data_IF_676137081509
#
_entry.id   IF_676137081509
#
_cell.length_a   1.000
_cell.length_b   1.000
_cell.length_c   1.000
_cell.angle_alpha   90.00
_cell.angle_beta   90.00
_cell.angle_gamma   90.00
#
_symmetry.space_group_name_H-M   'P 1'
#
loop_
_entity.id
_entity.type
_entity.pdbx_description
1 polymer ?
#
# COMPACT_ATOMS: atom_id res chain seq x y z
N UNK A 1 21.09 57.86 -44.13
CA UNK A 1 20.50 58.64 -43.05
C UNK A 1 20.96 58.03 -41.55
N UNK A 2 22.02 58.03 -40.68
CA UNK A 2 21.88 59.41 -39.53
C UNK A 2 20.60 58.53 -38.18
N UNK A 3 20.71 59.13 -37.21
CA UNK A 3 22.27 59.08 -36.36
C UNK A 3 22.20 59.17 -34.81
N UNK A 4 22.88 58.62 -34.18
CA UNK A 4 22.81 58.96 -32.66
C UNK A 4 22.12 58.24 -31.79
N UNK A 5 22.30 57.22 -30.83
CA UNK A 5 23.54 58.27 -29.50
C UNK A 5 22.03 58.70 -28.19
N UNK A 6 22.63 58.85 -27.02
CA UNK A 6 23.72 58.16 -26.13
C UNK A 6 24.08 58.28 -24.65
N UNK A 7 24.58 57.34 -23.89
CA UNK A 7 25.34 57.85 -22.80
C UNK A 7 24.21 57.41 -21.32
N UNK A 8 24.38 57.55 -20.26
CA UNK A 8 25.34 57.54 -19.85
C UNK A 8 25.61 56.85 -17.74
N UNK A 9 25.69 56.42 -16.74
CA UNK A 9 27.37 56.46 -16.58
C UNK A 9 27.50 54.22 -16.31
N UNK A 10 28.34 53.87 -15.30
CA UNK A 10 29.53 54.10 -14.09
C UNK A 10 28.65 54.12 -12.78
N UNK A 11 29.08 53.96 -11.20
CA UNK A 11 30.31 53.67 -11.36
C UNK A 11 30.08 52.30 -10.23
N UNK A 12 30.50 51.45 -9.95
CA UNK A 12 32.11 50.56 -10.45
C UNK A 12 32.96 50.90 -8.77
N UNK A 13 33.17 49.81 -7.81
CA UNK A 13 34.64 49.75 -7.13
C UNK A 13 34.14 48.82 -6.35
N UNK A 14 34.41 47.43 -6.80
CA UNK A 14 35.75 47.00 -6.05
C UNK A 14 36.29 46.69 -5.05
N UNK A 15 36.34 45.47 -4.13
CA UNK A 15 37.19 44.65 -3.25
C UNK A 15 38.17 45.53 -2.42
N UNK A 16 38.19 44.35 -1.13
CA UNK A 16 39.35 44.17 -0.36
C UNK A 16 39.69 42.79 0.09
N UNK A 17 41.02 42.53 0.14
CA UNK A 17 41.04 41.04 0.62
C UNK A 17 41.72 41.39 2.03
N UNK A 18 41.26 40.74 3.16
CA UNK A 18 41.96 40.59 4.67
C UNK A 18 42.08 39.40 5.33
N UNK A 19 42.68 38.14 5.98
CA UNK A 19 43.26 37.33 5.85
C UNK A 19 44.21 36.84 7.68
N UNK A 20 43.59 36.24 8.60
CA UNK A 20 44.61 35.66 9.43
C UNK A 20 44.64 36.46 10.44
N UNK A 21 44.48 36.21 12.02
CA UNK A 21 45.26 36.11 12.82
C UNK A 21 45.09 34.90 14.04
N UNK A 22 45.20 34.95 15.20
CA UNK A 22 45.15 34.54 16.04
C UNK A 22 45.04 34.50 17.75
N UNK A 23 44.22 33.76 18.69
CA UNK A 23 43.93 34.03 19.77
C UNK A 23 43.65 32.78 20.48
N UNK A 24 44.50 32.47 21.54
CA UNK A 24 44.22 31.06 22.35
C UNK A 24 44.44 31.21 23.82
N UNK A 25 42.92 30.98 24.29
CA UNK A 25 42.86 30.71 25.99
C UNK A 25 41.83 29.20 26.01
N UNK A 26 41.74 28.79 27.40
CA UNK A 26 42.79 27.25 28.09
C UNK A 26 42.34 26.72 28.86
N UNK A 27 42.63 25.18 29.24
CA UNK A 27 42.07 24.37 30.00
C UNK A 27 42.00 24.62 31.59
N UNK A 28 40.79 24.43 31.57
CA UNK A 28 40.46 23.45 32.75
C UNK A 28 39.51 22.54 32.86
N UNK A 29 39.49 21.18 33.00
CA UNK A 29 39.92 19.82 33.82
C UNK A 29 38.97 20.40 35.02
N UNK A 30 38.41 19.34 35.49
CA UNK A 30 37.79 17.85 34.69
C UNK A 30 36.86 17.03 35.74
N UNK A 31 36.34 16.42 35.65
CA UNK A 31 36.98 14.46 35.94
C UNK A 31 36.15 13.05 35.28
N UNK A 32 36.84 12.14 35.23
CA UNK A 32 36.47 11.07 34.40
C UNK A 32 35.31 10.31 35.86
N UNK A 33 34.79 9.46 35.33
CA UNK A 33 33.56 8.53 35.46
C UNK A 33 33.51 7.31 35.16
N UNK A 34 34.06 6.13 34.51
CA UNK A 34 34.02 4.52 34.26
C UNK A 34 32.96 3.83 33.47
N UNK A 35 33.27 3.60 32.19
CA UNK A 35 32.39 2.78 31.48
C UNK A 35 32.35 1.28 32.49
N UNK A 36 30.74 0.95 32.74
CA UNK A 36 30.16 -0.25 32.31
C UNK A 36 29.24 -0.94 31.85
N UNK A 37 29.26 -2.05 31.24
CA UNK A 37 28.29 -2.43 29.92
C UNK A 37 27.08 -2.99 31.08
N UNK A 38 25.80 -2.28 29.86
CA UNK A 38 24.49 -3.10 30.27
C UNK A 38 24.21 -4.19 28.98
N UNK A 39 24.11 -5.75 29.40
CA UNK A 39 23.98 -6.04 28.74
C UNK A 39 22.31 -6.04 28.38
N UNK A 40 21.91 -5.20 28.03
CA UNK A 40 20.45 -5.00 27.60
C UNK A 40 20.29 -5.90 25.89
N UNK A 41 20.77 -7.32 26.03
CA UNK A 41 19.86 -8.36 25.17
C UNK A 41 18.48 -7.60 25.13
N UNK A 42 18.06 -6.70 24.28
CA UNK A 42 16.69 -6.70 23.69
C UNK A 42 15.73 -7.75 23.64
N UNK A 43 14.99 -8.56 24.37
CA UNK A 43 14.38 -9.34 23.71
C UNK A 43 13.60 -9.71 22.20
N UNK A 44 14.16 -10.47 21.74
CA UNK A 44 13.32 -10.25 20.51
C UNK A 44 12.21 -10.43 20.59
N UNK A 45 11.42 -8.80 20.62
CA UNK A 45 10.07 -8.99 20.36
C UNK A 45 9.47 -9.70 18.37
N UNK A 46 9.79 -10.81 18.52
CA UNK A 46 9.15 -11.58 17.80
C UNK A 46 7.75 -10.58 17.94
N UNK A 47 7.60 -10.37 16.53
CA UNK A 47 6.30 -9.49 15.54
C UNK A 47 4.98 -10.69 16.29
N UNK A 48 3.92 -10.33 16.11
CA UNK A 48 2.58 -11.40 15.73
C UNK A 48 3.01 -12.26 14.69
N UNK A 49 2.98 -13.05 15.12
CA UNK A 49 3.64 -14.88 15.09
C UNK A 49 2.82 -14.60 13.64
N UNK A 50 3.09 -14.29 12.11
CA UNK A 50 2.70 -13.92 11.03
C UNK A 50 3.29 -15.43 10.18
N UNK A 51 2.04 -16.03 10.00
CA UNK A 51 1.91 -17.55 9.42
C UNK A 51 2.30 -17.34 7.91
N UNK A 52 3.75 -17.26 7.67
CA UNK A 52 4.17 -17.24 6.18
C UNK A 52 4.08 -18.54 4.87
N UNK A 53 3.51 -19.77 5.88
CA UNK A 53 3.39 -21.04 5.47
C UNK A 53 1.58 -21.01 5.27
N UNK A 54 1.08 -21.84 3.73
CA UNK A 54 -0.13 -22.52 3.99
C UNK A 54 0.00 -23.60 4.47
N UNK A 55 -1.03 -23.61 5.58
CA UNK A 55 -1.57 -25.49 5.72
C UNK A 55 -2.10 -26.10 4.55
N UNK A 56 -2.69 -25.22 3.51
CA UNK A 56 -3.01 -26.05 2.01
C UNK A 56 -2.12 -26.09 1.08
N UNK A 57 -1.42 -27.72 0.75
CA UNK A 57 -0.09 -27.67 0.24
C UNK A 57 -0.36 -27.45 -1.12
N UNK A 58 -1.62 -27.29 -1.78
CA UNK A 58 -1.14 -26.23 -3.26
C UNK A 58 -1.14 -24.79 -3.04
N UNK A 59 -1.45 -24.34 -2.43
CA UNK A 59 -1.25 -23.11 -2.01
C UNK A 59 0.45 -22.71 -1.38
N UNK A 60 0.98 -23.55 -0.61
CA UNK A 60 1.82 -23.92 -0.36
C UNK A 60 3.39 -23.95 -2.07
N UNK A 61 2.42 -24.92 -2.31
CA UNK A 61 3.56 -24.93 -3.91
C UNK A 61 3.43 -23.92 -4.79
N UNK A 62 2.30 -23.19 -4.61
CA UNK A 62 1.88 -22.18 -5.48
C UNK A 62 3.40 -20.97 -5.35
N UNK A 63 3.22 -20.92 -4.28
CA UNK A 63 4.21 -19.83 -3.28
C UNK A 63 5.74 -19.86 -3.74
N UNK A 64 5.80 -21.17 -3.40
CA UNK A 64 7.13 -21.75 -3.59
C UNK A 64 7.69 -21.56 -5.07
N UNK A 65 6.98 -22.00 -5.85
CA UNK A 65 7.30 -22.11 -6.89
C UNK A 65 7.42 -20.46 -7.64
N UNK A 66 6.84 -19.67 -6.75
CA UNK A 66 6.72 -18.03 -7.04
C UNK A 66 7.79 -17.84 -6.43
N UNK A 67 8.37 -18.10 -5.35
CA UNK A 67 9.69 -17.41 -4.75
C UNK A 67 10.81 -17.67 -5.64
N UNK A 68 10.95 -19.15 -5.92
CA UNK A 68 12.17 -19.77 -7.00
C UNK A 68 12.12 -18.63 -8.53
N UNK A 69 10.51 -18.17 -9.19
CA UNK A 69 10.41 -16.86 -10.10
C UNK A 69 10.88 -15.61 -9.26
N UNK A 70 10.47 -15.22 -8.32
CA UNK A 70 11.26 -13.78 -7.36
C UNK A 70 12.43 -13.69 -7.76
N UNK A 71 13.51 -15.12 -7.21
CA UNK A 71 14.61 -14.98 -6.99
C UNK A 71 15.48 -14.82 -8.32
N UNK A 72 15.12 -15.35 -9.55
CA UNK A 72 15.15 -15.69 -10.53
C UNK A 72 15.52 -14.10 -11.18
N UNK A 73 14.23 -13.49 -11.21
CA UNK A 73 14.24 -12.44 -11.48
C UNK A 73 15.30 -11.11 -10.75
N UNK A 74 14.72 -11.51 -9.21
CA UNK A 74 15.92 -9.89 -8.59
C UNK A 74 17.29 -10.46 -9.32
N UNK A 75 17.99 -11.48 -8.99
CA UNK A 75 18.91 -11.56 -10.13
C UNK A 75 19.37 -10.72 -11.07
N UNK A 76 18.16 -10.92 -11.91
CA UNK A 76 18.26 -10.22 -13.34
C UNK A 76 18.06 -8.94 -13.08
N UNK A 77 17.77 -8.03 -11.86
CA UNK A 77 17.14 -6.74 -11.63
C UNK A 77 16.22 -6.23 -11.94
N UNK A 78 15.24 -7.28 -12.43
CA UNK A 78 13.96 -7.16 -13.03
C UNK A 78 12.60 -6.78 -11.74
N UNK A 79 11.58 -6.15 -11.81
CA UNK A 79 10.51 -5.99 -10.87
C UNK A 79 9.64 -7.21 -11.30
N UNK A 80 8.82 -7.74 -9.80
CA UNK A 80 8.17 -8.76 -9.12
C UNK A 80 7.03 -9.17 -10.59
N UNK A 81 6.38 -7.93 -10.64
CA UNK A 81 5.69 -8.05 -11.46
C UNK A 81 5.85 -8.37 -13.48
N UNK A 82 7.39 -8.18 -13.80
CA UNK A 82 7.75 -9.00 -14.74
C UNK A 82 7.79 -10.48 -14.53
N UNK A 83 8.19 -10.99 -13.16
CA UNK A 83 7.86 -12.36 -12.50
C UNK A 83 6.24 -12.78 -12.74
N UNK A 84 5.44 -12.11 -12.55
CA UNK A 84 4.29 -12.58 -12.57
C UNK A 84 3.81 -12.47 -13.61
N UNK A 85 4.07 -11.76 -14.56
CA UNK A 85 3.66 -12.08 -15.83
C UNK A 85 4.22 -13.41 -16.57
N UNK A 86 5.42 -13.68 -16.42
CA UNK A 86 6.14 -14.66 -16.73
C UNK A 86 5.90 -15.92 -16.02
N UNK A 87 5.56 -16.18 -14.61
CA UNK A 87 5.00 -17.40 -13.97
C UNK A 87 3.22 -16.94 -14.74
N UNK A 88 2.58 -16.41 -14.58
CA UNK A 88 0.86 -16.77 -15.08
C UNK A 88 1.13 -17.11 -16.49
N UNK A 89 2.14 -16.84 -17.45
CA UNK A 89 2.37 -17.82 -18.77
C UNK A 89 2.78 -19.41 -18.91
N UNK A 90 3.58 -19.61 -17.42
CA UNK A 90 3.97 -20.88 -17.63
C UNK A 90 3.36 -22.15 -16.18
N UNK A 91 2.21 -21.03 -15.77
CA UNK A 91 1.54 -21.75 -14.82
C UNK A 91 0.27 -21.35 -14.26
N UNK A 92 -0.52 -21.29 -15.76
CA UNK A 92 -2.07 -20.49 -15.82
C UNK A 92 -3.00 -21.92 -14.94
N UNK A 93 -2.19 -23.43 -15.12
CA UNK A 93 -3.26 -23.90 -14.24
C UNK A 93 -3.12 -24.13 -12.51
N UNK A 94 -2.26 -23.52 -11.90
CA UNK A 94 -1.60 -23.04 -10.73
C UNK A 94 -2.43 -21.61 -10.03
N UNK A 95 -3.24 -20.92 -11.01
CA UNK A 95 -3.71 -19.96 -10.58
C UNK A 95 -5.18 -20.20 -10.38
N UNK A 96 -5.64 -19.52 -9.27
CA UNK A 96 -7.09 -19.76 -9.15
C UNK A 96 -8.21 -20.56 -9.98
N UNK A 97 -8.45 -21.43 -10.59
CA UNK A 97 -9.15 -21.96 -11.42
C UNK A 97 -9.16 -20.58 -12.81
N UNK A 98 -8.08 -19.87 -13.10
CA UNK A 98 -7.83 -18.92 -13.74
C UNK A 98 -9.24 -17.36 -13.78
N UNK A 99 -9.18 -17.36 -12.45
CA UNK A 99 -10.75 -16.18 -12.11
C UNK A 99 -9.50 -15.07 -11.48
N UNK A 100 -10.29 -13.90 -12.12
CA UNK A 100 -9.48 -12.61 -11.87
C UNK A 100 -9.73 -12.47 -10.17
N UNK A 101 -10.88 -12.21 -10.38
CA UNK A 101 -11.07 -11.82 -8.13
C UNK A 101 -12.18 -13.45 -8.17
N UNK A 102 -12.21 -13.90 -6.87
CA UNK A 102 -13.37 -14.59 -5.89
C UNK A 102 -14.00 -13.53 -5.19
N UNK A 103 -15.27 -13.88 -5.12
CA UNK A 103 -16.16 -13.49 -3.78
C UNK A 103 -16.34 -14.20 -2.67
N UNK A 104 -16.44 -14.02 -1.47
CA UNK A 104 -16.77 -14.28 -0.16
C UNK A 104 -15.23 -15.24 -0.01
N UNK A 105 -15.18 -16.12 0.84
CA UNK A 105 -13.49 -16.88 0.90
C UNK A 105 -12.82 -17.26 -0.15
N UNK A 106 -11.49 -17.82 0.33
CA UNK A 106 -10.37 -18.33 -0.55
C UNK A 106 -10.35 -19.46 -0.27
N UNK A 107 -10.17 -20.73 -1.25
CA UNK A 107 -9.67 -21.62 -1.06
C UNK A 107 -8.50 -22.03 -0.34
N UNK A 108 -8.08 -22.83 0.53
CA UNK A 108 -6.67 -23.02 1.10
C UNK A 108 -5.99 -21.69 1.55
N UNK A 109 -6.59 -20.63 1.90
CA UNK A 109 -5.96 -19.57 2.83
C UNK A 109 -6.89 -18.81 3.92
N UNK A 110 -5.79 -19.20 5.00
CA UNK A 110 -6.71 -18.90 6.07
C UNK A 110 -6.31 -17.91 6.55
N UNK A 111 -7.63 -17.40 8.16
CA UNK A 111 -7.67 -16.11 9.07
C UNK A 111 -6.32 -15.82 9.07
N UNK A 112 -5.32 -14.69 9.26
CA UNK A 112 -3.76 -14.49 9.72
C UNK A 112 -3.19 -15.12 8.87
N UNK A 113 -3.20 -15.94 7.64
CA UNK A 113 -2.28 -15.92 6.80
C UNK A 113 -1.43 -14.63 5.73
N UNK A 114 -0.04 -14.96 6.18
CA UNK A 114 0.95 -13.98 5.72
C UNK A 114 1.43 -14.08 5.01
N UNK A 115 1.71 -12.74 4.15
CA UNK A 115 2.53 -12.95 2.17
C UNK A 115 3.56 -11.50 2.09
N UNK A 116 4.61 -12.02 1.88
CA UNK A 116 5.42 -11.09 1.24
C UNK A 116 5.55 -9.77 0.49
N UNK A 117 4.32 -10.15 -0.43
CA UNK A 117 4.43 -8.93 -1.62
C UNK A 117 2.70 -9.66 -1.87
N UNK A 118 2.36 -7.78 -2.45
CA UNK A 118 0.97 -7.97 -3.27
C UNK A 118 1.04 -9.08 -4.80
N UNK A 119 2.11 -9.53 -5.09
CA UNK A 119 2.26 -10.52 -5.94
C UNK A 119 1.98 -11.86 -5.71
N UNK A 120 2.09 -12.50 -4.00
CA UNK A 120 1.60 -13.31 -3.69
C UNK A 120 -0.25 -13.25 -3.52
N UNK A 121 -0.32 -12.22 -3.03
CA UNK A 121 -1.90 -11.96 -2.72
C UNK A 121 -3.09 -11.96 -3.95
N UNK A 122 -2.24 -11.55 -5.07
CA UNK A 122 -2.71 -11.78 -6.62
C UNK A 122 -2.64 -13.48 -7.15
N UNK A 123 -1.42 -13.98 -6.33
CA UNK A 123 -1.24 -15.26 -7.13
C UNK A 123 -2.55 -16.15 -6.54
N UNK A 124 -2.71 -15.93 -5.15
CA UNK A 124 -3.93 -17.02 -4.32
C UNK A 124 -5.45 -16.35 -4.22
N UNK A 125 -5.58 -15.44 -5.23
CA UNK A 125 -6.62 -14.38 -5.66
C UNK A 125 -7.30 -13.72 -4.53
N UNK A 126 -6.90 -14.04 -3.35
CA UNK A 126 -7.13 -12.63 -1.79
C UNK A 126 -7.36 -11.33 -3.02
N UNK A 127 -6.60 -10.47 -3.73
CA UNK A 127 -6.80 -9.43 -4.28
C UNK A 127 -6.15 -9.28 -5.38
N UNK A 128 -6.68 -9.37 -6.47
CA UNK A 128 -5.86 -9.30 -7.71
C UNK A 128 -5.54 -7.99 -8.28
N UNK A 129 -5.32 -6.89 -7.75
CA UNK A 129 -4.85 -5.60 -7.92
C UNK A 129 -3.85 -5.78 -7.19
N UNK A 130 -2.40 -5.17 -7.97
CA UNK A 130 -1.08 -5.16 -7.72
C UNK A 130 -0.78 -3.59 -7.16
N UNK A 131 -1.76 -2.77 -6.84
CA UNK A 131 -1.43 -1.23 -7.13
C UNK A 131 -3.04 -0.59 -5.90
N UNK A 132 -3.83 -0.34 -6.48
CA UNK A 132 -5.48 -0.31 -6.71
C UNK A 132 -5.61 -0.79 -4.49
N UNK A 133 -6.62 0.15 -3.86
CA UNK A 133 -6.43 -0.20 -2.07
C UNK A 133 -8.21 -1.89 -2.48
N UNK A 134 -8.57 -1.09 -3.92
CA UNK A 134 -9.59 -2.21 -3.75
C UNK A 134 -9.80 -2.84 -4.90
N UNK A 135 -10.11 -4.39 -4.60
CA UNK A 135 -10.59 -5.02 -5.92
C UNK A 135 -12.09 -5.17 -5.98
N UNK A 136 -12.59 -5.54 -7.15
CA UNK A 136 -14.08 -5.55 -7.67
C UNK A 136 -14.14 -6.26 -8.35
N UNK A 137 -15.13 -7.09 -8.70
CA UNK A 137 -15.93 -7.68 -10.22
C UNK A 137 -16.48 -6.36 -10.96
N UNK A 138 -16.36 -6.31 -11.98
CA UNK A 138 -17.22 -5.45 -12.90
C UNK A 138 -18.10 -5.91 -13.22
N UNK A 139 -19.78 -5.45 -13.71
CA UNK A 139 -20.61 -5.67 -13.48
C UNK A 139 -20.85 -6.65 -14.73
N UNK A 140 -19.81 -7.26 -15.22
CA UNK A 140 -19.94 -7.71 -16.91
C UNK A 140 -19.45 -9.14 -16.26
N UNK A 141 -19.18 -9.49 -14.56
CA UNK A 141 -18.49 -10.60 -14.04
C UNK A 141 -19.32 -10.80 -12.86
N UNK A 142 -20.15 -10.06 -12.26
CA UNK A 142 -21.05 -9.73 -10.80
C UNK A 142 -21.99 -10.78 -11.01
N UNK A 143 -22.03 -11.49 -10.33
CA UNK A 143 -23.69 -12.49 -9.63
C UNK A 143 -24.49 -11.52 -9.80
N UNK A 144 -24.23 -10.21 -8.90
CA UNK A 144 -25.21 -9.07 -8.53
C UNK A 144 -25.70 -7.90 -8.94
N UNK A 145 -27.43 -7.97 -8.91
CA UNK A 145 -27.84 -6.74 -9.49
C UNK A 145 -28.75 -6.11 -8.66
N UNK A 146 -28.78 -4.93 -9.20
CA UNK A 146 -29.45 -4.11 -8.39
C UNK A 146 -30.57 -3.44 -9.09
N UNK A 147 -31.99 -3.23 -8.83
CA UNK A 147 -33.26 -2.86 -10.12
C UNK A 147 -33.52 -3.43 -11.00
N UNK A 148 -32.69 -4.77 -11.26
CA UNK A 148 -32.60 -5.02 -12.30
C UNK A 148 -31.09 -5.30 -13.43
N UNK A 149 -30.53 -4.15 -13.16
CA UNK A 149 -28.98 -4.25 -13.82
C UNK A 149 -28.03 -5.12 -13.10
N UNK A 150 -27.03 -5.49 -13.65
CA UNK A 150 -25.62 -6.03 -13.38
C UNK A 150 -24.65 -4.79 -12.83
N UNK A 151 -24.73 -4.72 -11.56
CA UNK A 151 -23.74 -3.79 -10.72
C UNK A 151 -22.55 -4.40 -10.46
N UNK A 152 -21.13 -3.58 -10.64
CA UNK A 152 -20.17 -4.20 -10.09
C UNK A 152 -20.15 -4.26 -8.38
N UNK A 153 -19.46 -5.01 -7.71
CA UNK A 153 -19.37 -5.49 -6.06
C UNK A 153 -17.97 -5.67 -5.70
N UNK A 154 -17.69 -4.90 -4.62
CA UNK A 154 -16.77 -5.28 -4.17
C UNK A 154 -15.71 -6.45 -4.03
N UNK A 155 -14.39 -6.92 -3.39
CA UNK A 155 -14.77 -8.24 -2.99
C UNK A 155 -13.54 -7.85 -1.94
N UNK A 156 -12.34 -7.32 -2.17
CA UNK A 156 -11.01 -7.11 -1.12
C UNK A 156 -10.41 -5.72 -0.69
N UNK A 157 -10.70 -5.24 0.24
CA UNK A 157 -9.42 -3.89 0.79
C UNK A 157 -8.61 -4.38 1.47
N UNK A 158 -7.37 -3.35 0.82
CA UNK A 158 -5.95 -3.45 1.39
C UNK A 158 -5.90 -2.19 2.50
N UNK A 159 -5.45 -2.28 3.40
CA UNK A 159 -5.48 -1.15 4.30
C UNK A 159 -3.88 -0.79 4.22
N UNK A 160 -3.45 -0.03 3.98
CA UNK A 160 -1.97 0.65 3.20
C UNK A 160 -1.10 1.32 4.13
N UNK A 161 -1.59 1.65 5.45
CA UNK A 161 -1.02 2.71 6.01
C UNK A 161 -1.07 3.78 5.21
N UNK A 162 -1.15 4.25 4.01
CA UNK A 162 -0.56 5.66 3.64
C UNK A 162 -1.93 6.24 2.99
N UNK A 163 -3.20 5.74 3.01
CA UNK A 163 -4.48 6.83 2.81
C UNK A 163 -4.76 7.09 4.64
N UNK A 164 -5.76 8.31 4.75
CA UNK A 164 -6.33 8.45 5.57
C UNK A 164 -7.55 7.96 6.48
N UNK A 165 -7.20 6.09 6.35
CA UNK A 165 -7.50 5.28 6.71
C UNK A 165 -7.46 4.93 8.33
N UNK A 166 -9.06 5.04 8.81
CA UNK A 166 -8.41 4.03 10.57
C UNK A 166 -9.20 3.25 11.01
N UNK A 167 -8.32 2.72 11.67
CA UNK A 167 -8.11 1.08 11.82
C UNK A 167 -8.21 0.81 13.43
N UNK A 168 -9.60 0.40 13.53
CA UNK A 168 -9.78 0.43 15.31
C UNK A 168 -9.95 -1.30 15.34
N UNK A 169 -9.31 -2.21 14.77
CA UNK A 169 -9.14 -3.31 15.02
C UNK A 169 -10.67 -3.95 14.36
N UNK A 170 -11.34 -4.35 14.84
CA UNK A 170 -13.14 -5.14 14.50
C UNK A 170 -13.63 -3.90 13.64
N UNK A 171 -13.25 -2.56 13.78
CA UNK A 171 -14.06 -1.72 13.24
C UNK A 171 -12.88 -0.61 12.61
N UNK A 172 -13.34 0.08 10.89
CA UNK A 172 -12.54 0.39 10.07
C UNK A 172 -13.05 1.20 9.13
N UNK A 173 -12.61 2.70 9.42
CA UNK A 173 -13.03 3.45 8.31
C UNK A 173 -12.73 3.56 6.93
N UNK A 174 -12.29 3.27 6.34
CA UNK A 174 -11.48 2.62 5.34
C UNK A 174 -11.98 4.02 4.10
N UNK A 175 -10.74 4.70 3.69
CA UNK A 175 -10.64 5.73 2.45
C UNK A 175 -10.74 5.17 1.36
N UNK A 176 -11.53 5.81 0.60
CA UNK A 176 -11.99 5.62 -1.19
C UNK A 176 -10.84 5.62 -1.89
N UNK A 177 -10.67 5.32 -3.02
CA UNK A 177 -9.57 5.56 -4.28
C UNK A 177 -9.92 6.53 -5.09
N UNK A 178 -9.11 7.05 -5.77
CA UNK A 178 -8.73 8.47 -6.81
C UNK A 178 -8.33 9.50 -5.56
N UNK A 179 -8.77 10.54 -6.14
CA UNK A 179 -8.52 11.77 -5.44
C UNK A 179 -7.45 12.29 -5.19
N UNK A 180 -5.89 11.65 -5.25
CA UNK A 180 -4.64 12.14 -5.60
C UNK A 180 -3.96 11.41 -7.12
N UNK A 181 -3.52 12.64 -7.29
CA UNK A 181 -2.72 12.57 -8.71
C UNK A 181 -1.60 13.58 -8.85
N UNK A 182 -0.42 13.17 -10.00
CA UNK A 182 0.43 14.54 -10.48
C UNK A 182 0.45 15.11 -11.09
N UNK A 183 0.61 16.20 -11.56
CA UNK A 183 0.96 16.98 -13.30
C UNK A 183 2.13 16.54 -13.48
N UNK A 184 2.80 16.56 -15.22
CA UNK A 184 3.55 16.55 -15.97
C UNK A 184 4.84 16.83 -15.66
N UNK A 185 4.69 18.09 -14.34
CA UNK A 185 5.87 18.64 -13.54
C UNK A 185 5.91 18.21 -12.40
N UNK A 186 5.53 16.68 -12.44
CA UNK A 186 5.45 15.91 -10.96
C UNK A 186 5.01 16.26 -9.84
N UNK A 187 4.31 17.81 -9.66
CA UNK A 187 3.46 18.36 -8.25
C UNK A 187 2.63 17.42 -8.20
N UNK A 188 1.86 16.66 -6.56
CA UNK A 188 0.88 16.25 -6.05
C UNK A 188 -0.19 16.97 -6.24
N UNK A 189 -1.10 16.42 -7.20
CA UNK A 189 -2.43 17.40 -7.49
C UNK A 189 -3.66 16.20 -6.07
N UNK A 190 -4.51 17.04 -5.65
CA UNK A 190 -5.68 16.34 -4.68
C UNK A 190 -6.69 17.27 -5.59
N UNK A 191 -7.98 16.18 -5.96
CA UNK A 191 -9.02 16.49 -6.32
C UNK A 191 -10.56 15.51 -5.96
N UNK A 192 -11.52 15.97 -5.90
CA UNK A 192 -12.58 15.56 -5.00
C UNK A 192 -12.36 13.68 -5.61
N UNK A 193 -12.95 13.05 -5.15
CA UNK A 193 -12.86 11.34 -4.97
C UNK A 193 -14.37 11.24 -5.71
N UNK A 194 -14.37 10.59 -7.17
CA UNK A 194 -15.36 10.58 -8.18
C UNK A 194 -15.94 9.18 -7.32
N UNK A 195 -17.33 8.45 -7.34
CA UNK A 195 -17.99 7.68 -7.17
C UNK A 195 -17.97 6.74 -8.48
N UNK A 196 -16.48 5.94 -9.15
CA UNK A 196 -16.62 5.35 -9.97
C UNK A 196 -15.80 4.29 -9.51
N UNK A 197 -15.49 3.09 -10.12
CA UNK A 197 -14.56 1.98 -10.11
C UNK A 197 -14.76 1.42 -8.97
N UNK A 198 -13.49 1.25 -7.64
CA UNK A 198 -14.05 0.25 -6.50
C UNK A 198 -14.49 1.63 -5.88
N UNK A 199 -14.82 2.55 -5.65
CA UNK A 199 -15.94 3.57 -4.75
C UNK A 199 -17.51 3.21 -5.30
N UNK A 200 -17.43 2.94 -6.42
CA UNK A 200 -18.84 2.88 -6.79
C UNK A 200 -19.49 0.84 -6.34
N UNK A 201 -18.19 0.10 -6.82
CA UNK A 201 -18.25 -1.19 -5.95
C UNK A 201 -18.15 -1.42 -4.38
N UNK A 202 -18.20 -0.38 -3.98
CA UNK A 202 -17.79 0.00 -2.33
C UNK A 202 -19.21 0.17 -2.29
N UNK A 203 -19.98 1.45 -2.73
CA UNK A 203 -21.52 1.27 -3.07
C UNK A 203 -22.43 0.17 -2.86
N UNK A 204 -22.43 -0.09 -4.16
CA UNK A 204 -22.78 -1.08 -4.26
C UNK A 204 -22.92 -2.39 -3.41
N UNK A 205 -22.42 -2.78 -3.14
CA UNK A 205 -21.82 -4.12 -2.22
C UNK A 205 -22.73 -3.85 -0.55
N UNK A 206 -22.62 -2.89 -0.40
CA UNK A 206 -23.08 -2.32 0.68
C UNK A 206 -24.47 -2.26 0.96
N UNK A 207 -25.18 -1.86 -0.22
CA UNK A 207 -26.82 -1.64 -0.70
C UNK A 207 -27.44 -3.01 -0.76
N UNK A 208 -26.67 -4.15 -1.36
CA UNK A 208 -26.94 -5.35 -1.31
C UNK A 208 -26.22 -6.30 -0.53
N UNK A 209 -25.79 -5.53 0.69
CA UNK A 209 -25.99 -6.36 2.02
C UNK A 209 -24.15 -7.32 2.22
N UNK A 210 -23.56 -7.14 0.94
CA UNK A 210 -22.59 -8.51 0.87
C UNK A 210 -21.20 -7.14 1.75
N UNK A 211 -20.11 -8.17 2.01
CA UNK A 211 -19.16 -7.91 2.69
C UNK A 211 -17.99 -8.04 1.77
N UNK A 212 -16.54 -7.75 2.46
CA UNK A 212 -15.29 -7.82 1.76
C UNK A 212 -14.15 -8.20 2.57
N UNK A 213 -12.93 -8.81 2.11
CA UNK A 213 -12.33 -9.48 2.60
C UNK A 213 -11.49 -8.04 3.26
N UNK A 214 -10.61 -8.16 3.93
CA UNK A 214 -9.52 -6.59 4.69
C UNK A 214 -8.20 -7.79 4.64
N UNK A 215 -7.58 -7.00 3.95
CA UNK A 215 -6.25 -7.38 4.43
C UNK A 215 -5.25 -5.95 4.67
N UNK A 216 -3.88 -6.38 5.92
CA UNK A 216 -3.78 -5.59 6.09
C UNK A 216 -2.33 -5.50 6.03
N UNK A 217 -1.55 -4.18 5.68
CA UNK A 217 -0.21 -4.29 5.43
C UNK A 217 -0.16 -3.60 6.46
N UNK A 218 1.21 -4.59 6.74
CA UNK A 218 2.25 -4.17 7.90
C UNK A 218 3.91 -4.05 7.69
N UNK A 219 4.53 -2.81 8.63
CA UNK A 219 5.48 -2.52 8.03
C UNK A 219 6.87 -3.32 9.48
N UNK A 220 7.90 -4.22 9.24
CA UNK A 220 8.94 -4.51 9.88
C UNK A 220 10.27 -4.54 9.28
N UNK A 221 10.99 -3.63 9.57
CA UNK A 221 12.26 -3.16 9.07
C UNK A 221 13.30 -4.44 9.35
N UNK A 222 13.10 -5.78 10.07
CA UNK A 222 14.07 -7.09 9.98
C UNK A 222 13.25 -7.65 9.13
N UNK A 223 12.37 -7.90 8.65
CA UNK A 223 11.42 -8.38 7.84
C UNK A 223 11.96 -8.15 5.75
N UNK A 224 12.48 -9.67 5.10
CA UNK A 224 12.76 -9.65 3.91
C UNK A 224 12.41 -8.38 3.40
N UNK A 225 11.17 -8.87 2.80
CA UNK A 225 10.57 -7.60 2.09
C UNK A 225 10.40 -6.13 2.44
N UNK A 226 10.92 -5.44 4.00
CA UNK A 226 10.50 -4.42 4.44
C UNK A 226 9.16 -4.47 4.93
N UNK A 227 8.14 -5.13 4.37
CA UNK A 227 6.76 -5.08 4.44
C UNK A 227 6.09 -5.90 4.20
N UNK A 228 4.94 -6.57 4.94
CA UNK A 228 4.29 -8.01 4.87
C UNK A 228 2.55 -7.68 4.65
N UNK A 229 1.84 -8.61 3.98
CA UNK A 229 0.42 -8.17 4.38
C UNK A 229 0.06 -9.54 4.94
N UNK A 230 -0.88 -9.52 6.33
CA UNK A 230 -2.00 -10.94 6.45
C UNK A 230 -3.13 -10.68 6.16
N UNK A 231 -4.33 -11.06 5.58
CA UNK A 231 -5.57 -11.85 5.24
C UNK A 231 -5.83 -11.79 6.75
N UNK A 232 -7.10 -10.34 7.22
CA UNK A 232 -7.91 -10.79 8.46
C UNK A 232 -9.01 -11.51 8.49
N UNK A 233 -9.59 -11.11 7.83
CA UNK A 233 -11.30 -11.49 7.84
C UNK A 233 -12.09 -10.79 7.05
N UNK A 234 -13.38 -11.34 6.84
CA UNK A 234 -14.62 -11.13 5.83
C UNK A 234 -15.33 -9.76 6.61
N UNK A 235 -15.60 -8.67 6.30
CA UNK A 235 -15.97 -7.42 7.19
C UNK A 235 -17.25 -7.18 6.36
N UNK A 236 -18.44 -6.83 7.11
CA UNK A 236 -19.76 -5.64 6.37
C UNK A 236 -19.37 -4.42 5.99
N UNK A 237 -20.20 -4.10 5.47
CA UNK A 237 -20.15 -2.65 4.69
C UNK A 237 -21.20 -2.21 5.29
N UNK A 238 -20.70 -1.16 6.06
CA UNK A 238 -22.08 -0.21 6.70
C UNK A 238 -21.74 0.83 5.28
N UNK A 239 -22.66 1.96 6.01
CA UNK A 239 -23.20 3.04 4.90
C UNK A 239 -21.83 3.81 3.96
N UNK A 240 -21.84 3.97 3.19
CA UNK A 240 -20.95 4.88 2.14
C UNK A 240 -20.99 6.17 2.11
N UNK A 241 -20.23 7.00 2.97
CA UNK A 241 -20.36 8.85 3.25
C UNK A 241 -19.39 9.29 2.64
N UNK A 242 -19.78 10.22 1.78
CA UNK A 242 -19.00 11.65 1.25
C UNK A 242 -18.60 12.66 2.25
N UNK A 243 -17.07 12.74 2.31
CA UNK A 243 -16.45 13.50 3.30
C UNK A 243 -15.87 14.68 3.22
N UNK A 244 -16.42 15.73 2.88
CA UNK A 244 -16.11 16.86 2.27
C UNK A 244 -14.97 17.66 3.24
N UNK A 245 -14.00 18.45 2.70
CA UNK A 245 -12.96 18.63 3.63
C UNK A 245 -12.51 20.32 2.64
N UNK A 246 -12.04 21.51 3.27
CA UNK A 246 -11.63 22.57 2.85
C UNK A 246 -10.55 22.55 1.46
N UNK A 247 -10.52 21.33 1.42
CA UNK A 247 -9.14 20.76 0.18
C UNK A 247 -10.03 20.21 -0.93
N UNK A 248 -10.32 19.23 -0.41
CA UNK A 248 -11.51 18.21 -1.50
C UNK A 248 -12.38 17.18 -0.45
N UNK A 249 -13.13 16.81 -1.12
CA UNK A 249 -13.67 14.99 -0.93
C UNK A 249 -13.38 13.76 -1.02
N UNK A 250 -13.83 13.56 -0.15
CA UNK A 250 -13.21 11.62 0.37
C UNK A 250 -14.44 10.66 0.39
N UNK A 251 -14.76 9.66 -0.49
CA UNK A 251 -15.50 8.96 0.11
C UNK A 251 -14.75 7.94 1.34
N UNK A 252 -15.34 7.64 2.49
CA UNK A 252 -15.16 7.03 3.78
C UNK A 252 -16.12 5.80 4.05
N UNK A 253 -16.22 4.91 3.81
CA UNK A 253 -16.97 3.15 4.39
C UNK A 253 -16.12 2.83 5.75
N UNK A 254 -17.29 2.76 6.44
CA UNK A 254 -17.33 1.97 7.47
C UNK A 254 -17.31 0.90 7.26
N UNK A 255 -16.38 -0.10 7.78
CA UNK A 255 -16.37 -2.17 7.78
C UNK A 255 -16.33 -2.40 8.83
N UNK A 256 -16.84 -3.46 9.30
CA UNK A 256 -17.23 -4.27 10.43
C UNK A 256 -16.66 -5.52 10.35
N UNK A 257 -15.68 -6.17 11.18
CA UNK A 257 -15.79 -8.07 11.27
C UNK A 257 -17.03 -8.42 11.58
N UNK A 258 -17.04 -9.40 10.19
CA UNK A 258 -17.96 -10.67 10.84
C UNK A 258 -17.55 -11.43 12.18
N UNK A 259 -18.51 -10.98 13.35
CA UNK A 259 -18.03 -12.44 14.42
C UNK A 259 -19.12 -13.30 13.95
N UNK A 260 -17.56 -14.65 13.79
CA UNK A 260 -18.52 -15.72 13.65
C UNK A 260 -19.04 -16.43 14.54
N UNK A 261 -20.35 -16.86 14.89
CA UNK A 261 -20.89 -17.33 15.48
C UNK A 261 -21.00 -18.45 15.71
#
# INVERSE_FOLDING_TARGET
MTRVGAAKNGKKLLLSRGNHSKGKSLLQFSSKAQDKPRDGMQSRRRGPSCNFRSDDVNVQMLLDKFDTFREKYRKKKKNESAALKDFCLQFQPLLCNGMKSIDGDIPGVNVGQCFNSRVELYLVAAHHRLQSGIDYLPAIRSPAMIDGESVSIAVSVVLSGEKNDIDEGDTIHYCGEGGIGRRGDGIRITEDQKLVAGNLALKNSAELGRSVRVIRKHMDCFHRSKVFYSYDDIHNLHTLILHTSAVHAVWRKELTKICST
#
